data_IF_931439378937
#
_entry.id   IF_931439378937
#
_cell.length_a   1.000
_cell.length_b   1.000
_cell.length_c   1.000
_cell.angle_alpha   90.00
_cell.angle_beta   90.00
_cell.angle_gamma   90.00
#
_symmetry.space_group_name_H-M   'P 1'
#
loop_
_entity.id
_entity.type
_entity.pdbx_description
1 polymer ?
#
# COMPACT_ATOMS: atom_id res chain seq x y z
N UNK A 1 -9.08 36.14 6.95
CA UNK A 1 -10.02 35.18 7.94
C UNK A 1 -10.13 33.71 6.86
N UNK A 2 -9.75 33.87 5.47
CA UNK A 2 -9.74 32.39 4.71
C UNK A 2 -8.51 31.07 4.84
N UNK A 3 -7.34 31.84 5.51
CA UNK A 3 -6.02 30.69 5.35
C UNK A 3 -6.44 29.28 7.07
N UNK A 4 -7.00 30.35 7.95
CA UNK A 4 -7.38 29.79 8.90
C UNK A 4 -8.06 28.34 8.78
N UNK A 5 -9.10 28.86 8.17
CA UNK A 5 -10.46 27.75 7.68
C UNK A 5 -9.87 26.38 6.29
N UNK A 6 -9.01 26.66 5.15
CA UNK A 6 -8.40 25.99 4.53
C UNK A 6 -6.93 24.97 5.42
N UNK A 7 -6.62 25.47 6.17
CA UNK A 7 -5.65 24.93 7.61
C UNK A 7 -6.08 23.89 8.05
N UNK A 8 -7.91 23.90 8.49
CA UNK A 8 -8.45 23.55 9.35
C UNK A 8 -8.85 22.32 8.37
N UNK A 9 -9.43 22.35 7.29
CA UNK A 9 -9.90 21.73 6.11
C UNK A 9 -9.00 20.53 5.87
N UNK A 10 -7.61 21.03 5.34
CA UNK A 10 -6.99 20.39 4.91
C UNK A 10 -5.75 19.44 6.17
N UNK A 11 -6.05 19.87 7.35
CA UNK A 11 -5.39 18.98 8.37
C UNK A 11 -6.73 18.12 9.08
N UNK A 12 -7.68 18.05 8.81
CA UNK A 12 -8.98 17.36 9.09
C UNK A 12 -8.92 16.09 7.95
N UNK A 13 -8.66 16.25 6.73
CA UNK A 13 -8.42 15.63 5.43
C UNK A 13 -7.30 14.68 5.96
N UNK A 14 -5.73 15.01 5.96
CA UNK A 14 -5.00 14.39 6.33
C UNK A 14 -5.08 13.90 7.30
N UNK A 15 -5.43 13.85 8.73
CA UNK A 15 -5.63 13.34 9.59
C UNK A 15 -6.52 12.07 9.54
N UNK A 16 -7.25 12.21 8.48
CA UNK A 16 -8.35 10.64 8.02
C UNK A 16 -7.48 10.28 7.12
N UNK A 17 -6.74 10.44 6.11
CA UNK A 17 -6.16 9.87 5.27
C UNK A 17 -5.06 9.17 5.60
N UNK A 18 -3.95 9.43 7.35
CA UNK A 18 -3.05 9.01 7.90
C UNK A 18 -4.03 7.80 8.79
N UNK A 19 -5.15 7.94 8.77
CA UNK A 19 -5.79 6.46 10.11
C UNK A 19 -6.23 5.67 8.65
N UNK A 20 -6.30 6.19 7.04
CA UNK A 20 -6.68 5.13 6.48
C UNK A 20 -5.60 4.65 6.15
N UNK A 21 -4.34 5.14 5.73
CA UNK A 21 -3.16 4.68 5.50
C UNK A 21 -2.49 3.88 6.47
N UNK A 22 -2.80 3.92 7.76
CA UNK A 22 -2.32 3.30 8.88
C UNK A 22 -3.13 1.49 8.58
N UNK A 23 -4.69 2.01 8.54
CA UNK A 23 -5.66 0.52 8.20
C UNK A 23 -5.07 -0.31 6.76
N UNK A 24 -4.77 0.16 5.71
CA UNK A 24 -3.71 -0.74 4.93
C UNK A 24 -2.90 -0.94 5.38
N UNK A 25 -1.66 -0.42 5.82
CA UNK A 25 -0.62 -0.89 6.07
C UNK A 25 -0.52 -2.36 7.21
N UNK A 26 -1.71 -2.21 7.83
CA UNK A 26 -2.02 -3.03 8.99
C UNK A 26 -2.90 -4.44 8.20
N UNK A 27 -3.44 -4.22 7.28
CA UNK A 27 -4.24 -5.11 6.53
C UNK A 27 -3.18 -5.79 5.43
N UNK A 28 -2.30 -5.37 4.95
CA UNK A 28 -1.01 -5.26 3.81
C UNK A 28 0.07 -6.70 4.56
N UNK A 29 0.16 -5.99 6.14
CA UNK A 29 1.16 -6.43 6.96
C UNK A 29 1.09 -7.80 7.09
N UNK A 30 -0.75 -7.88 7.88
CA UNK A 30 -1.19 -8.98 8.08
C UNK A 30 -1.63 -10.25 6.81
N UNK A 31 -1.41 -9.94 5.39
CA UNK A 31 -1.71 -10.52 4.03
C UNK A 31 0.01 -11.32 3.56
N UNK A 32 0.68 -10.50 4.12
CA UNK A 32 2.38 -10.74 3.75
C UNK A 32 2.72 -12.30 5.43
N UNK A 33 2.06 -11.58 6.61
CA UNK A 33 2.29 -12.60 7.15
C UNK A 33 2.00 -13.92 7.27
N UNK A 34 0.13 -13.67 7.01
CA UNK A 34 -0.22 -15.38 6.33
C UNK A 34 0.31 -15.98 5.30
N UNK A 35 0.79 -15.10 4.09
CA UNK A 35 1.03 -15.47 3.12
C UNK A 35 2.82 -16.37 3.09
N UNK A 36 3.77 -15.83 3.89
CA UNK A 36 5.13 -16.19 3.81
C UNK A 36 4.80 -17.18 4.68
N UNK A 37 4.08 -17.43 5.54
CA UNK A 37 3.80 -18.01 6.64
C UNK A 37 3.21 -19.91 5.96
N UNK A 38 2.63 -19.51 5.65
CA UNK A 38 1.94 -20.71 4.40
C UNK A 38 3.52 -21.38 3.61
N UNK A 39 4.20 -20.04 2.80
CA UNK A 39 5.17 -20.82 2.01
C UNK A 39 6.24 -20.84 3.02
N UNK A 40 6.16 -20.79 4.14
CA UNK A 40 7.19 -21.01 5.40
C UNK A 40 8.43 -20.39 5.35
N UNK A 41 8.51 -18.93 4.68
CA UNK A 41 9.66 -17.96 4.95
C UNK A 41 10.28 -17.42 6.04
N UNK A 42 11.70 -18.25 6.07
CA UNK A 42 12.47 -17.66 7.64
C UNK A 42 12.07 -16.04 7.79
N UNK A 43 11.80 -15.87 8.92
CA UNK A 43 11.70 -14.41 9.66
C UNK A 43 9.99 -14.22 8.98
N UNK A 44 9.47 -14.74 8.51
CA UNK A 44 7.94 -14.19 8.11
C UNK A 44 7.23 -13.30 8.96
N UNK A 45 7.61 -13.22 10.40
CA UNK A 45 7.07 -11.92 11.05
C UNK A 45 7.86 -10.74 10.60
N UNK A 46 9.23 -10.87 10.70
CA UNK A 46 10.17 -9.80 10.47
C UNK A 46 9.53 -9.32 9.02
N UNK A 47 9.22 -10.13 8.17
CA UNK A 47 9.30 -9.33 6.69
C UNK A 47 8.06 -8.90 6.73
N UNK A 48 6.76 -9.59 7.08
CA UNK A 48 5.67 -8.93 7.20
C UNK A 48 5.10 -7.48 7.71
N UNK A 49 6.11 -7.51 9.00
CA UNK A 49 6.41 -5.92 9.99
C UNK A 49 7.11 -5.18 9.11
N UNK A 50 8.14 -5.44 7.99
CA UNK A 50 8.85 -4.66 7.41
C UNK A 50 7.73 -3.75 6.52
N UNK A 51 7.37 -4.49 6.17
CA UNK A 51 6.12 -4.48 4.79
C UNK A 51 5.23 -3.56 5.04
N UNK A 52 4.42 -3.78 6.18
CA UNK A 52 3.45 -2.93 6.68
C UNK A 52 4.06 -1.55 7.28
N UNK A 53 5.41 -1.18 8.06
CA UNK A 53 5.84 -0.27 7.54
C UNK A 53 6.17 0.13 6.26
N UNK A 54 6.71 -0.07 5.83
CA UNK A 54 6.85 0.28 4.37
C UNK A 54 5.71 0.67 3.21
N UNK A 55 4.48 -0.27 3.61
CA UNK A 55 3.05 0.47 2.92
C UNK A 55 3.01 1.52 3.42
N UNK A 56 3.18 2.20 4.50
CA UNK A 56 2.95 3.74 4.60
C UNK A 56 3.11 4.54 3.37
N UNK A 57 4.48 4.46 2.58
CA UNK A 57 4.43 4.32 1.66
C UNK A 57 4.11 4.02 0.70
N UNK A 58 2.63 4.99 -0.10
CA UNK A 58 2.36 4.15 -1.02
C UNK A 58 2.90 3.93 -2.54
N UNK A 59 2.45 2.69 -2.76
CA UNK A 59 3.11 1.76 -4.04
C UNK A 59 4.54 1.40 -3.99
N UNK A 60 5.29 1.56 -3.12
CA UNK A 60 6.81 1.95 -2.49
C UNK A 60 6.83 0.48 -1.90
N UNK A 61 6.01 0.95 -0.45
CA UNK A 61 5.83 -0.55 0.30
C UNK A 61 5.87 -1.83 -0.22
N UNK A 62 4.69 -2.10 -1.09
CA UNK A 62 4.57 -3.53 -1.61
C UNK A 62 6.28 -3.93 -2.39
N UNK A 63 6.68 -3.19 -3.15
CA UNK A 63 7.77 -3.39 -4.25
C UNK A 63 9.18 -3.45 -3.23
N UNK A 64 9.62 -2.83 -2.41
CA UNK A 64 10.40 -2.50 -1.16
C UNK A 64 10.13 -4.12 -0.06
N UNK A 65 9.46 -4.36 0.03
CA UNK A 65 8.72 -5.04 0.71
C UNK A 65 8.88 -7.16 0.30
N UNK A 66 8.85 -6.54 -0.56
CA UNK A 66 8.86 -8.24 -1.24
C UNK A 66 10.49 -8.44 -1.50
N UNK A 67 11.43 -7.57 -1.75
CA UNK A 67 12.52 -7.97 -2.09
C UNK A 67 13.58 -9.06 -1.03
N UNK A 68 13.17 -8.14 0.53
CA UNK A 68 13.71 -9.20 1.77
C UNK A 68 13.29 -10.51 1.78
N UNK A 69 12.30 -10.60 1.68
CA UNK A 69 11.52 -12.18 1.52
C UNK A 69 11.95 -12.93 0.41
N UNK A 70 12.03 -12.69 -1.01
CA UNK A 70 12.20 -13.37 -2.06
C UNK A 70 14.24 -13.64 -1.76
N UNK A 71 14.90 -13.11 -1.36
CA UNK A 71 16.26 -13.61 -0.81
C UNK A 71 16.40 -14.15 -0.24
N UNK A 72 15.24 -13.98 1.16
CA UNK A 72 15.29 -14.99 1.80
C UNK A 72 15.03 -16.30 2.06
N UNK A 73 14.18 -16.34 0.79
CA UNK A 73 13.68 -17.88 0.21
C UNK A 73 14.81 -18.20 -0.72
N UNK A 74 15.06 -17.61 -1.74
CA UNK A 74 16.64 -17.92 -2.48
C UNK A 74 17.58 -18.71 -1.94
N UNK A 75 18.27 -17.47 -0.93
CA UNK A 75 19.50 -17.99 0.14
C UNK A 75 19.02 -19.48 0.91
N UNK A 76 17.75 -19.61 1.41
CA UNK A 76 17.25 -20.56 2.33
C UNK A 76 17.44 -22.09 1.79
N UNK A 77 16.51 -22.02 0.18
CA UNK A 77 15.99 -23.28 -0.64
C UNK A 77 17.71 -23.35 -1.31
N UNK A 78 18.00 -22.62 -2.28
CA UNK A 78 18.86 -22.55 -3.18
C UNK A 78 17.90 -23.05 -4.56
N UNK A 79 16.81 -22.86 -4.53
CA UNK A 79 16.06 -22.80 -6.09
C UNK A 79 15.21 -22.56 -6.08
N UNK A 80 14.76 -22.50 -7.50
CA UNK A 80 13.48 -21.34 -7.90
C UNK A 80 12.00 -21.40 -7.96
N UNK A 81 11.85 -22.15 -7.16
CA UNK A 81 10.49 -22.62 -7.21
C UNK A 81 9.56 -21.89 -5.88
N UNK A 82 10.52 -22.09 -4.18
CA UNK A 82 10.30 -20.92 -3.02
C UNK A 82 10.16 -19.76 -3.70
N UNK A 83 11.14 -18.82 -4.42
CA UNK A 83 11.32 -17.35 -4.72
C UNK A 83 10.15 -17.25 -5.68
N UNK A 84 9.83 -17.60 -6.63
CA UNK A 84 8.58 -18.05 -7.16
C UNK A 84 7.31 -18.03 -6.49
N UNK A 85 7.33 -18.90 -5.59
CA UNK A 85 5.85 -18.77 -4.50
C UNK A 85 5.89 -17.66 -3.84
N UNK A 86 6.99 -16.76 -3.56
CA UNK A 86 7.03 -15.14 -3.00
C UNK A 86 6.41 -14.30 -4.00
N UNK A 87 6.91 -14.40 -5.31
CA UNK A 87 6.59 -13.29 -6.39
C UNK A 87 5.01 -13.20 -6.82
N UNK A 88 4.90 -14.63 -6.46
CA UNK A 88 2.88 -14.97 -6.76
C UNK A 88 2.43 -14.67 -5.53
N UNK A 89 2.68 -14.92 -4.46
CA UNK A 89 2.16 -13.70 -3.37
C UNK A 89 2.33 -12.49 -3.45
N UNK A 90 3.32 -11.60 -3.54
CA UNK A 90 3.53 -10.60 -3.88
C UNK A 90 2.26 -9.93 -4.99
N UNK A 91 2.36 -10.80 -6.05
CA UNK A 91 1.39 -10.29 -7.20
C UNK A 91 -0.30 -9.93 -6.55
N UNK A 92 -0.24 -11.44 -5.81
CA UNK A 92 -2.21 -11.84 -5.47
C UNK A 92 -2.34 -10.18 -3.70
N UNK A 93 -0.84 -9.89 -3.22
CA UNK A 93 -1.19 -8.89 -2.30
C UNK A 93 -1.25 -7.50 -3.27
N UNK A 94 -0.12 -7.33 -4.10
CA UNK A 94 -1.07 -6.19 -5.27
C UNK A 94 -2.34 -6.06 -5.53
N UNK A 95 -2.61 -7.23 -6.36
CA UNK A 95 -3.68 -7.06 -7.08
C UNK A 95 -5.31 -6.57 -5.89
N UNK A 96 -5.18 -7.52 -5.02
CA UNK A 96 -5.92 -7.15 -2.92
C UNK A 96 -5.64 -6.18 -3.09
N UNK A 97 -4.40 -5.57 -3.15
CA UNK A 97 -4.54 -3.89 -2.21
C UNK A 97 -5.04 -2.89 -3.37
N UNK A 98 -4.54 -2.58 -4.31
CA UNK A 98 -4.97 -1.77 -5.87
C UNK A 98 -6.44 -2.16 -5.75
N UNK A 99 -7.12 -3.31 -5.56
CA UNK A 99 -8.41 -3.44 -6.14
C UNK A 99 -9.23 -3.64 -5.15
N UNK A 100 -9.45 -3.99 -3.73
CA UNK A 100 -10.21 -4.38 -3.06
C UNK A 100 -10.04 -3.23 -1.69
N UNK A 101 -8.26 -3.59 -0.85
CA UNK A 101 -8.63 -2.31 0.08
C UNK A 101 -7.94 -1.17 0.46
N UNK A 102 -7.36 -0.58 -0.71
CA UNK A 102 -7.07 1.12 -1.15
C UNK A 102 -8.55 1.40 -1.47
N UNK A 103 -9.73 0.88 -2.39
CA UNK A 103 -10.96 2.00 -2.73
C UNK A 103 -11.75 1.58 -1.52
N UNK A 104 -11.69 0.52 -0.89
CA UNK A 104 -12.55 0.54 0.13
C UNK A 104 -12.38 1.09 1.42
N UNK A 105 -10.74 1.07 1.79
CA UNK A 105 -10.50 2.51 3.08
C UNK A 105 -10.89 3.95 2.94
N UNK A 106 -10.43 4.08 0.93
CA UNK A 106 -10.77 5.22 0.77
C UNK A 106 -11.91 6.08 0.92
N UNK A 107 -12.90 4.76 0.50
CA UNK A 107 -14.53 5.06 0.53
C UNK A 107 -15.03 5.26 2.15
N UNK A 108 -14.35 4.55 2.91
CA UNK A 108 -14.85 4.72 4.04
C UNK A 108 -14.55 6.01 4.67
N UNK A 109 -12.77 6.12 4.70
CA UNK A 109 -12.41 6.98 5.67
C UNK A 109 -12.86 8.50 4.91
N UNK A 110 -12.44 9.06 3.57
CA UNK A 110 -12.25 10.32 2.88
C UNK A 110 -13.61 10.51 2.14
N UNK A 111 -14.53 9.10 2.24
CA UNK A 111 -15.88 9.46 1.35
C UNK A 111 -15.78 9.54 -0.33
N UNK A 112 -14.33 9.26 -0.73
CA UNK A 112 -13.80 9.72 -2.14
C UNK A 112 -14.90 8.48 -2.83
N UNK A 113 -15.02 8.60 -3.62
CA UNK A 113 -15.58 7.70 -4.92
C UNK A 113 -14.49 6.41 -5.54
N UNK A 114 -15.09 5.28 -5.33
CA UNK A 114 -14.21 4.25 -5.80
C UNK A 114 -13.53 4.63 -7.56
N UNK A 115 -14.15 5.09 -8.48
CA UNK A 115 -13.89 5.63 -9.32
C UNK A 115 -13.05 6.46 -9.51
N UNK A 116 -12.82 7.68 -8.33
CA UNK A 116 -11.58 8.69 -8.68
C UNK A 116 -10.60 7.83 -7.76
N UNK A 117 -10.80 7.49 -7.04
CA UNK A 117 -9.18 6.07 -6.60
C UNK A 117 -8.68 5.74 -7.46
N UNK A 118 -9.44 5.39 -8.68
CA UNK A 118 -8.73 4.58 -9.44
C UNK A 118 -7.95 5.28 -10.68
N UNK A 119 -8.68 6.23 -10.88
CA UNK A 119 -8.88 7.68 -11.94
C UNK A 119 -7.64 7.89 -11.90
N UNK A 120 -7.34 8.78 -10.40
CA UNK A 120 -6.37 9.77 -10.56
C UNK A 120 -5.05 9.47 -10.62
N UNK A 121 -4.80 8.34 -9.54
CA UNK A 121 -3.28 7.85 -9.95
C UNK A 121 -2.70 7.78 -11.53
N UNK A 122 -3.94 7.51 -12.27
CA UNK A 122 -3.96 7.11 -13.69
C UNK A 122 -3.49 8.41 -14.51
N UNK A 123 -4.60 9.34 -14.03
CA UNK A 123 -4.27 10.90 -14.99
C UNK A 123 -3.28 11.29 -14.02
N UNK A 124 -2.69 11.82 -13.08
CA UNK A 124 -1.50 11.98 -12.42
C UNK A 124 -0.81 11.35 -13.10
N UNK A 125 -0.42 10.60 -13.00
CA UNK A 125 0.98 9.11 -13.51
C UNK A 125 1.18 9.62 -15.04
N UNK A 126 0.38 10.37 -15.78
CA UNK A 126 0.86 10.75 -17.12
C UNK A 126 0.93 11.83 -17.17
N UNK A 127 0.36 12.76 -16.16
CA UNK A 127 1.12 14.17 -15.96
C UNK A 127 2.81 14.11 -15.19
N UNK A 128 2.89 13.56 -13.85
CA UNK A 128 4.00 13.73 -13.51
C UNK A 128 4.45 12.41 -12.91
N UNK A 129 4.72 11.42 -13.55
CA UNK A 129 5.07 10.26 -13.59
C UNK A 129 4.85 9.08 -12.14
N UNK A 130 6.00 9.43 -11.56
CA UNK A 130 6.47 9.18 -10.21
C UNK A 130 5.65 9.58 -9.14
N UNK A 131 6.01 10.59 -9.13
CA UNK A 131 5.08 11.95 -8.42
C UNK A 131 3.59 11.84 -8.16
N UNK A 132 3.03 11.90 -9.42
CA UNK A 132 1.32 11.66 -9.76
C UNK A 132 0.41 10.72 -9.28
N UNK A 133 1.49 9.45 -9.23
CA UNK A 133 0.95 8.16 -8.64
C UNK A 133 0.84 8.33 -7.02
N UNK A 134 2.08 8.53 -6.62
CA UNK A 134 2.37 8.63 -5.09
C UNK A 134 1.35 9.73 -4.47
N UNK A 135 1.67 11.08 -4.76
CA UNK A 135 0.81 11.73 -4.26
C UNK A 135 -0.89 11.85 -4.87
N UNK A 136 -1.42 11.32 -5.63
CA UNK A 136 -2.84 10.70 -5.56
C UNK A 136 -3.84 10.65 -4.60
N UNK A 137 -3.23 9.94 -3.64
CA UNK A 137 -4.31 9.39 -2.60
C UNK A 137 -4.06 10.54 -1.65
N UNK A 138 -3.12 11.36 -1.00
CA UNK A 138 -3.64 12.26 -0.57
C UNK A 138 -4.12 13.58 -0.97
N UNK A 139 -3.84 13.87 -2.33
CA UNK A 139 -4.51 14.52 -3.10
C UNK A 139 -6.15 14.79 -3.05
N UNK A 140 -6.26 13.37 -3.08
CA UNK A 140 -7.73 13.08 -3.45
C UNK A 140 -8.49 13.61 -1.90
N UNK A 141 -7.88 13.32 -0.83
CA UNK A 141 -8.56 13.14 0.45
C UNK A 141 -8.57 14.17 0.66
N UNK A 142 -7.60 15.60 0.26
CA UNK A 142 -8.03 16.78 0.55
C UNK A 142 -8.95 17.43 -0.63
N UNK A 143 -9.98 16.77 -1.69
CA UNK A 143 -9.96 17.38 -2.77
C UNK A 143 -11.79 16.59 -1.90
N UNK A 144 -12.03 15.64 -1.38
CA UNK A 144 -13.20 14.98 -0.51
C UNK A 144 -13.37 14.53 0.44
#
# INVERSE_FOLDING_TARGET
>A
MELGEHLHITGAALKKWILAQFQDSLAVGVLWLIGLWIVKVPWAPFWALLAAVLQFVPHLGPVLGMIGPVLAATLRWGDWEHPLYVLILYAMIVVVDGLLLQPYIMRRTAKVPMWASILTPIVLGIVIPFWGVLLAPPLLAVVY
#
